data_IF_580291317882
#
_entry.id   IF_580291317882
#
_cell.length_a   1.000
_cell.length_b   1.000
_cell.length_c   1.000
_cell.angle_alpha   90.00
_cell.angle_beta   90.00
_cell.angle_gamma   90.00
#
_symmetry.space_group_name_H-M   'P 1'
#
loop_
_entity.id
_entity.type
_entity.pdbx_description
1 polymer ?
#
# COMPACT_ATOMS: atom_id res chain seq x y z
N UNK A 1 -4.47 -0.27 -8.89
CA UNK A 1 -3.83 -1.12 -8.17
C UNK A 1 -2.20 -1.94 -9.10
N UNK A 2 -2.10 -1.45 -10.10
CA UNK A 2 -0.81 -1.97 -10.76
C UNK A 2 0.95 -1.06 -10.01
N UNK A 3 0.26 -0.22 -9.65
CA UNK A 3 1.31 0.61 -8.95
C UNK A 3 1.62 -0.32 -7.15
N UNK A 4 0.85 -0.50 -6.42
CA UNK A 4 0.55 -1.50 -5.52
C UNK A 4 1.17 -2.64 -5.95
N UNK A 5 1.22 -3.40 -6.60
CA UNK A 5 1.68 -4.79 -6.81
C UNK A 5 2.77 -4.20 -7.16
N UNK A 6 3.11 -3.65 -8.16
CA UNK A 6 5.06 -3.53 -8.53
C UNK A 6 5.80 -2.83 -7.15
N UNK A 7 5.11 -2.32 -6.41
CA UNK A 7 5.72 -2.09 -4.89
C UNK A 7 5.79 -3.19 -3.99
N UNK A 8 4.67 -3.92 -3.98
CA UNK A 8 4.98 -5.57 -3.66
C UNK A 8 5.68 -6.54 -4.00
N UNK A 9 6.04 -6.30 -5.20
CA UNK A 9 7.25 -7.27 -5.78
C UNK A 9 8.13 -6.54 -5.44
N UNK A 10 8.47 -4.94 -5.79
CA UNK A 10 10.01 -4.63 -4.71
C UNK A 10 10.31 -5.14 -3.35
N UNK A 11 9.53 -5.05 -2.88
CA UNK A 11 9.18 -5.02 -1.53
C UNK A 11 9.91 -6.89 -1.07
N UNK A 12 9.13 -7.74 -1.60
CA UNK A 12 9.36 -9.49 -2.01
C UNK A 12 11.03 -9.81 -2.58
N UNK A 13 11.18 -8.92 -3.34
CA UNK A 13 12.48 -9.41 -4.62
C UNK A 13 11.66 -10.24 -5.38
N UNK A 14 10.20 -10.09 -5.93
CA UNK A 14 10.03 -10.95 -6.91
C UNK A 14 9.65 -10.40 -8.45
N UNK A 15 10.67 -9.66 -9.24
CA UNK A 15 10.57 -9.04 -10.50
C UNK A 15 9.48 -9.71 -11.26
N UNK A 16 8.54 -8.96 -12.27
CA UNK A 16 7.61 -9.61 -12.83
C UNK A 16 8.06 -10.28 -14.13
N UNK A 17 8.32 -11.34 -14.46
CA UNK A 17 8.36 -11.52 -15.85
C UNK A 17 8.59 -13.99 -15.50
N UNK A 18 9.05 -14.35 -16.29
CA UNK A 18 9.13 -15.72 -16.82
C UNK A 18 9.84 -16.57 -15.25
N UNK A 19 10.31 -16.07 -14.34
CA UNK A 19 11.33 -16.05 -13.15
C UNK A 19 10.28 -15.84 -12.38
N UNK A 20 9.47 -14.87 -12.07
CA UNK A 20 8.09 -14.67 -11.19
C UNK A 20 7.94 -16.32 -10.06
N UNK A 21 8.09 -15.63 -9.01
CA UNK A 21 7.36 -16.95 -7.70
C UNK A 21 5.93 -16.36 -7.65
N UNK A 22 5.23 -15.08 -7.79
CA UNK A 22 4.11 -14.92 -7.65
C UNK A 22 3.19 -14.21 -8.83
N UNK A 23 2.12 -14.45 -9.50
CA UNK A 23 1.35 -14.34 -10.30
C UNK A 23 0.94 -12.98 -9.91
N UNK A 24 0.68 -11.36 -10.91
CA UNK A 24 -0.19 -9.98 -10.27
C UNK A 24 -1.36 -10.51 -9.12
N UNK A 25 -2.32 -11.76 -9.65
CA UNK A 25 -3.76 -12.23 -9.12
C UNK A 25 -3.36 -12.56 -8.07
N UNK A 26 -1.77 -13.16 -7.35
CA UNK A 26 -1.76 -13.73 -6.62
C UNK A 26 -1.39 -12.41 -5.28
N UNK A 27 -0.99 -11.59 -5.89
CA UNK A 27 0.04 -10.24 -4.59
C UNK A 27 -1.43 -9.55 -4.44
N UNK A 28 -2.37 -9.32 -5.99
CA UNK A 28 -3.45 -8.91 -5.68
C UNK A 28 -4.20 -9.69 -4.46
N UNK A 29 -4.50 -10.52 -4.40
CA UNK A 29 -5.23 -11.07 -3.36
C UNK A 29 -4.97 -11.23 -1.90
N UNK A 30 -3.37 -11.23 -1.72
CA UNK A 30 -2.56 -11.03 -0.46
C UNK A 30 -3.09 -9.14 -0.31
N UNK A 31 -2.98 -8.38 -1.32
CA UNK A 31 -3.34 -6.66 -1.06
C UNK A 31 -4.41 -6.58 -0.40
N UNK A 32 -5.54 -7.60 -0.74
CA UNK A 32 -6.98 -7.36 -0.63
C UNK A 32 -7.34 -8.20 0.87
N UNK A 33 -6.69 -8.69 1.61
CA UNK A 33 -6.53 -9.06 2.82
C UNK A 33 -6.32 -7.94 3.66
N UNK A 34 -5.51 -6.95 3.11
CA UNK A 34 -4.72 -5.92 4.28
C UNK A 34 -5.36 -4.20 3.42
N UNK A 35 -6.91 -4.43 3.15
CA UNK A 35 -7.65 -3.50 2.50
C UNK A 35 -8.44 -2.87 3.24
N UNK A 36 -8.52 -1.35 3.09
CA UNK A 36 -9.48 -0.93 3.94
C UNK A 36 -10.00 0.40 3.04
N UNK A 37 -11.60 0.82 3.18
CA UNK A 37 -12.55 1.50 2.58
C UNK A 37 -12.52 2.56 3.00
N UNK A 38 -12.05 4.20 2.68
CA UNK A 38 -12.95 4.98 2.99
C UNK A 38 -14.12 5.79 2.07
N UNK A 39 -14.63 6.50 2.61
CA UNK A 39 -15.67 7.38 2.45
C UNK A 39 -15.39 8.87 3.04
N UNK A 40 -15.45 9.62 1.98
CA UNK A 40 -15.45 11.11 2.33
C UNK A 40 -14.29 11.65 3.45
N UNK A 41 -13.30 10.89 3.24
CA UNK A 41 -12.51 10.97 4.62
C UNK A 41 -11.16 12.30 3.84
N UNK A 42 -11.52 13.09 4.99
CA UNK A 42 -11.11 14.65 4.83
C UNK A 42 -9.24 14.32 4.55
N UNK A 43 -8.70 15.67 3.76
CA UNK A 43 -7.42 15.14 3.53
C UNK A 43 -7.01 16.61 4.01
N UNK A 44 -5.53 16.84 4.61
CA UNK A 44 -5.18 18.45 5.24
C UNK A 44 -4.72 18.94 4.19
N UNK A 45 -4.59 20.76 4.05
CA UNK A 45 -4.16 21.45 3.06
C UNK A 45 -2.88 21.50 3.56
N UNK A 46 -2.00 21.61 2.66
CA UNK A 46 -0.62 22.59 2.90
C UNK A 46 -0.45 23.94 2.05
N UNK A 47 -0.34 25.00 3.23
CA UNK A 47 -0.65 26.11 2.58
C UNK A 47 0.51 26.55 2.07
N UNK A 48 0.41 27.44 0.65
CA UNK A 48 1.36 27.75 0.03
C UNK A 48 1.36 29.50 0.21
N UNK A 49 2.05 30.50 0.46
CA UNK A 49 2.18 31.93 -0.19
C UNK A 49 1.82 32.30 -1.37
N UNK A 50 1.08 32.69 -2.23
CA UNK A 50 1.11 33.46 -3.43
C UNK A 50 0.75 35.09 -3.21
N UNK A 51 1.40 35.28 -3.96
CA UNK A 51 1.08 37.12 -3.76
C UNK A 51 0.91 37.58 -3.17
N UNK A 52 1.43 37.22 -1.62
CA UNK A 52 0.82 37.49 -0.24
C UNK A 52 -0.01 36.58 0.33
N UNK A 53 -0.97 36.16 -0.34
CA UNK A 53 -1.95 35.31 -0.39
C UNK A 53 -1.56 33.97 0.43
N UNK A 54 -2.57 33.77 1.41
CA UNK A 54 -2.23 31.59 1.97
C UNK A 54 -3.46 30.78 0.57
N UNK A 55 -2.81 29.78 -0.10
CA UNK A 55 -3.64 29.53 -1.15
C UNK A 55 -3.70 27.79 -0.73
N UNK A 56 -4.49 27.15 -0.32
CA UNK A 56 -4.54 25.42 -0.46
C UNK A 56 -4.95 24.65 -2.13
N UNK A 57 -3.38 24.41 -2.38
CA UNK A 57 -3.12 23.98 -4.05
C UNK A 57 -3.26 22.64 -3.41
N UNK A 58 -2.12 21.92 -2.46
CA UNK A 58 -1.65 20.78 -2.11
C UNK A 58 -2.43 20.28 -0.96
N UNK A 59 -3.06 19.17 -1.03
CA UNK A 59 -3.63 18.73 -0.03
C UNK A 59 -2.46 16.75 0.64
N UNK A 60 -3.18 16.64 1.55
CA UNK A 60 -2.56 15.37 1.84
C UNK A 60 -2.86 14.63 2.78
N UNK A 61 -3.12 13.19 2.51
CA UNK A 61 -3.33 12.09 3.92
C UNK A 61 -2.73 12.29 4.77
N UNK A 62 -3.02 11.69 5.61
CA UNK A 62 -2.00 10.77 7.19
C UNK A 62 -1.96 9.49 6.32
N UNK A 63 -2.83 9.05 5.71
CA UNK A 63 -3.17 7.34 5.23
C UNK A 63 -2.31 7.60 3.85
N UNK A 64 -1.52 6.19 3.73
CA UNK A 64 -0.50 6.14 2.41
C UNK A 64 -1.42 4.51 1.92
N UNK A 65 -0.35 4.44 0.77
CA UNK A 65 -1.47 3.72 -0.68
C UNK A 65 -2.54 3.44 -0.95
N UNK A 66 -2.88 4.32 -1.42
CA UNK A 66 -4.37 4.65 -1.85
C UNK A 66 -4.31 3.78 -3.49
N UNK A 67 -5.04 3.46 -3.73
CA UNK A 67 -5.79 3.26 -5.02
C UNK A 67 -5.31 3.99 -6.09
N UNK A 68 -5.14 4.29 -6.68
CA UNK A 68 -4.75 5.37 -8.44
C UNK A 68 -6.18 5.48 -8.67
N UNK A 69 -7.22 5.18 -8.69
CA UNK A 69 -8.47 5.50 -8.57
C UNK A 69 -9.62 6.30 -7.36
N UNK A 70 -8.85 6.46 -6.53
CA UNK A 70 -9.59 7.24 -5.36
C UNK A 70 -10.18 8.90 -6.13
N UNK A 71 -11.15 8.38 -5.89
CA UNK A 71 -12.09 9.53 -6.23
C UNK A 71 -11.68 10.80 -5.06
N UNK A 72 -11.96 12.06 -5.76
CA UNK A 72 -11.89 13.44 -5.22
C UNK A 72 -13.34 13.94 -4.60
N UNK A 73 -13.20 14.93 -3.62
CA UNK A 73 -14.64 15.74 -3.60
C UNK A 73 -14.45 16.84 -2.67
N UNK A 74 -15.55 18.06 -3.17
CA UNK A 74 -15.32 19.74 -2.35
C UNK A 74 -15.91 19.34 -1.33
N UNK A 75 -16.09 19.75 -0.17
CA UNK A 75 -16.90 20.13 0.40
C UNK A 75 -18.57 20.48 0.96
N UNK A 76 -18.94 20.10 -0.78
CA UNK A 76 -20.12 20.16 -0.70
C UNK A 76 -20.72 18.82 -1.32
N UNK A 77 -19.64 18.04 -1.71
CA UNK A 77 -19.73 16.59 -2.31
C UNK A 77 -19.75 16.79 -3.82
N UNK A 78 -19.27 17.98 -4.28
CA UNK A 78 -18.62 18.46 -5.79
C UNK A 78 -17.45 17.21 -6.04
N UNK A 79 -17.78 16.63 -7.15
CA UNK A 79 -16.47 15.77 -7.66
C UNK A 79 -15.13 17.03 -7.94
N UNK A 80 -14.07 16.75 -7.40
CA UNK A 80 -13.05 17.11 -8.04
C UNK A 80 -11.77 16.50 -8.95
N UNK A 81 -11.30 17.34 -9.87
CA UNK A 81 -9.82 16.37 -10.39
C UNK A 81 -8.75 17.37 -10.06
N UNK A 82 -7.91 16.45 -9.38
CA UNK A 82 -6.58 16.87 -9.36
C UNK A 82 -5.53 17.32 -10.62
N UNK A 83 -4.51 18.13 -10.73
CA UNK A 83 -3.80 18.40 -11.83
C UNK A 83 -2.72 17.57 -11.49
N UNK A 84 -2.60 16.84 -10.77
CA UNK A 84 -1.60 16.04 -9.60
C UNK A 84 -1.55 15.16 -8.97
N UNK A 85 -1.86 13.74 -9.34
CA UNK A 85 -1.86 12.97 -8.24
C UNK A 85 -0.44 11.74 -8.07
N UNK A 86 -0.11 11.33 -6.60
CA UNK A 86 0.37 10.75 -5.75
C UNK A 86 0.07 10.03 -4.62
N UNK A 87 -0.34 8.88 -5.47
CA UNK A 87 -1.82 8.63 -4.34
C UNK A 87 -0.98 7.37 -3.46
N UNK A 88 -0.07 6.70 -3.82
CA UNK A 88 1.39 6.04 -2.87
C UNK A 88 1.59 6.99 -1.46
N UNK A 89 1.98 8.03 -1.64
CA UNK A 89 1.87 9.27 -0.66
C UNK A 89 1.07 9.88 -0.23
N UNK A 90 -0.63 9.75 -0.62
CA UNK A 90 -1.54 10.24 -0.24
C UNK A 90 -1.08 11.86 -0.47
N UNK A 91 -1.16 12.13 -1.88
CA UNK A 91 -0.85 13.50 -2.53
C UNK A 91 -1.36 13.69 -3.66
N UNK A 92 -2.10 14.90 -3.61
CA UNK A 92 -2.88 15.86 -4.44
C UNK A 92 -2.88 16.85 -4.48
N UNK A 93 -2.39 17.44 -6.18
CA UNK A 93 -2.41 18.82 -5.95
C UNK A 93 -3.30 20.04 -7.09
N UNK A 94 -3.90 20.94 -6.79
CA UNK A 94 -4.91 21.41 -7.94
C UNK A 94 -4.42 22.61 -8.24
N UNK A 95 -4.67 22.81 -9.67
CA UNK A 95 -4.65 23.99 -10.19
C UNK A 95 -4.92 25.13 -9.42
N UNK A 96 -6.69 25.30 -8.70
CA UNK A 96 -6.99 26.48 -8.12
C UNK A 96 -7.34 26.28 -6.67
N UNK A 97 -7.52 27.31 -5.94
CA UNK A 97 -7.80 26.96 -4.46
C UNK A 97 -8.48 26.13 -4.24
N UNK A 98 -8.87 25.50 -3.32
CA UNK A 98 -9.73 24.59 -2.73
C UNK A 98 -9.77 24.65 -1.08
N UNK A 99 -11.47 24.49 -0.46
CA UNK A 99 -11.71 25.04 0.64
C UNK A 99 -11.92 24.37 1.38
N UNK A 100 -12.13 22.77 1.29
CA UNK A 100 -11.94 21.35 1.49
C UNK A 100 -11.79 20.53 0.57
N UNK A 101 -11.42 19.11 1.33
CA UNK A 101 -11.07 18.29 0.11
C UNK A 101 -11.45 17.20 0.38
N UNK A 102 -11.80 16.43 0.32
CA UNK A 102 -12.41 14.81 1.25
C UNK A 102 -12.14 13.88 0.10
N UNK A 103 -11.65 12.58 0.10
CA UNK A 103 -11.05 11.73 -0.68
C UNK A 103 -11.85 10.54 -0.12
N UNK A 104 -12.15 9.21 -1.28
CA UNK A 104 -13.31 8.38 -1.43
C UNK A 104 -12.57 7.28 -1.87
N UNK A 105 -12.05 5.83 -1.56
CA UNK A 105 -11.43 4.76 -2.30
C UNK A 105 -10.39 4.05 -0.99
N UNK A 106 -10.18 3.44 -1.71
CA UNK A 106 -9.49 2.35 -0.79
C UNK A 106 -7.99 2.65 -0.89
N UNK A 107 -7.37 2.05 0.59
CA UNK A 107 -6.38 2.00 1.10
C UNK A 107 -5.90 0.57 1.47
N UNK A 108 -4.19 0.02 1.03
CA UNK A 108 -3.71 -0.97 1.47
C UNK A 108 -2.60 -1.21 2.26
N UNK A 109 -2.51 -2.32 2.79
CA UNK A 109 -0.80 -2.19 3.33
C UNK A 109 0.02 -3.83 2.82
N UNK A 110 0.84 -2.94 1.60
CA UNK A 110 1.80 -3.72 1.25
C UNK A 110 2.95 -4.09 2.09
N UNK A 111 2.99 -4.02 2.98
CA UNK A 111 4.36 -4.24 4.22
C UNK A 111 3.30 -5.57 4.68
N UNK A 112 1.90 -5.85 5.31
CA UNK A 112 1.29 -6.96 5.71
C UNK A 112 1.30 -7.66 4.29
N UNK A 113 0.66 -7.52 3.22
CA UNK A 113 0.69 -8.29 1.93
C UNK A 113 2.37 -9.09 2.11
N UNK A 114 3.34 -8.06 1.62
CA UNK A 114 4.61 -8.77 1.53
C UNK A 114 5.02 -9.99 2.85
N UNK A 115 4.72 -9.66 4.04
CA UNK A 115 4.72 -10.84 4.96
C UNK A 115 4.24 -12.15 4.66
N UNK A 116 2.76 -12.11 4.23
CA UNK A 116 2.16 -13.12 3.81
C UNK A 116 3.18 -14.06 2.59
N UNK A 117 3.14 -13.35 1.66
CA UNK A 117 4.17 -13.63 0.59
C UNK A 117 5.04 -14.37 0.50
N UNK A 118 5.94 -13.60 1.73
CA UNK A 118 7.49 -14.14 1.72
C UNK A 118 7.12 -15.48 2.98
N UNK A 119 6.42 -15.24 4.39
CA UNK A 119 5.98 -16.85 4.45
C UNK A 119 5.52 -17.90 3.43
N UNK A 120 4.20 -17.49 2.74
CA UNK A 120 3.74 -18.72 1.64
C UNK A 120 5.34 -19.26 0.87
N UNK A 121 6.36 -18.06 0.15
CA UNK A 121 7.53 -18.58 -0.60
C UNK A 121 8.68 -18.96 0.34
N UNK A 122 8.88 -19.14 1.91
CA UNK A 122 9.28 -19.91 2.63
C UNK A 122 8.75 -21.14 2.90
N UNK A 123 7.44 -21.26 3.17
CA UNK A 123 7.28 -22.58 3.01
C UNK A 123 7.10 -23.51 1.61
N UNK A 124 6.94 -22.69 0.40
CA UNK A 124 7.43 -23.58 -0.71
C UNK A 124 9.08 -24.21 -0.96
N UNK A 125 9.66 -22.84 -0.61
CA UNK A 125 11.35 -23.34 -0.48
C UNK A 125 11.76 -24.42 0.35
N UNK A 126 10.54 -24.54 1.78
CA UNK A 126 10.73 -25.69 2.94
C UNK A 126 10.29 -27.18 1.80
N UNK A 127 9.76 -27.03 1.10
CA UNK A 127 8.98 -28.41 0.18
C UNK A 127 10.10 -28.90 -0.82
N UNK A 128 10.78 -28.00 -0.69
CA UNK A 128 12.18 -28.43 -2.02
C UNK A 128 13.08 -29.22 -1.81
N UNK A 129 13.67 -30.26 -2.29
CA UNK A 129 14.65 -31.07 -1.55
C UNK A 129 16.32 -30.24 -1.92
N UNK A 130 16.53 -30.34 -0.71
CA UNK A 130 18.14 -29.75 -1.00
C UNK A 130 19.45 -30.70 -1.84
N UNK A 131 19.42 -29.85 -3.32
CA UNK A 131 20.63 -30.76 -4.09
C UNK A 131 22.08 -30.11 -3.94
N UNK A 132 23.14 -31.35 -3.11
CA UNK A 132 24.19 -30.79 -3.31
C UNK A 132 24.61 -31.21 -4.53
N UNK A 133 25.00 -30.51 -5.88
CA UNK A 133 25.75 -30.73 -6.90
C UNK A 133 27.40 -29.90 -6.87
N UNK A 134 28.72 -30.32 -6.61
CA UNK A 134 29.77 -30.37 -6.40
C UNK A 134 29.92 -28.53 -6.40
N UNK A 135 29.91 -29.06 -4.88
CA UNK A 135 30.29 -28.03 -3.70
C UNK A 135 30.27 -26.80 -3.88
N UNK A 136 28.99 -26.33 -4.77
CA UNK A 136 27.74 -25.04 -4.87
C UNK A 136 26.57 -25.67 -4.18
N UNK A 137 26.73 -25.78 -2.50
CA UNK A 137 25.41 -25.78 -1.65
C UNK A 137 25.00 -24.38 -1.34
N UNK A 138 23.99 -24.48 -2.42
CA UNK A 138 23.05 -23.28 -2.38
C UNK A 138 22.24 -23.83 -0.90
N UNK A 139 22.88 -23.15 -0.19
CA UNK A 139 21.60 -24.06 1.37
C UNK A 139 20.65 -23.43 1.73
N UNK A 140 19.10 -24.17 0.44
CA UNK A 140 17.92 -23.75 0.92
C UNK A 140 17.14 -23.15 2.28
N UNK A 141 17.94 -23.89 3.60
CA UNK A 141 17.51 -23.72 4.23
C UNK A 141 17.96 -22.04 5.27
N UNK A 142 19.11 -21.44 4.54
CA UNK A 142 19.56 -20.00 4.17
C UNK A 142 18.69 -18.96 3.68
N UNK A 143 17.92 -19.87 2.34
CA UNK A 143 17.08 -18.57 1.91
C UNK A 143 15.89 -18.71 2.43
N UNK A 144 15.22 -20.01 3.20
CA UNK A 144 14.16 -19.86 3.87
C UNK A 144 14.27 -18.69 5.18
N UNK A 145 15.37 -19.17 6.18
CA UNK A 145 15.94 -18.11 6.60
C UNK A 145 15.70 -16.94 6.63
N UNK A 146 16.60 -16.23 5.27
CA UNK A 146 16.27 -14.69 5.23
C UNK A 146 15.12 -14.23 4.54
N UNK A 147 13.87 -15.29 4.08
CA UNK A 147 12.79 -14.63 3.88
C UNK A 147 11.75 -14.51 4.88
N UNK A 148 12.05 -15.15 5.70
CA UNK A 148 11.60 -15.47 7.45
C UNK A 148 11.73 -14.25 8.11
N UNK A 149 12.97 -14.00 8.18
CA UNK A 149 13.80 -12.67 8.55
C UNK A 149 13.00 -11.68 7.58
N UNK A 150 13.42 -11.31 6.70
CA UNK A 150 12.75 -10.45 6.32
C UNK A 150 11.12 -10.18 6.03
N UNK A 151 10.45 -10.90 6.22
CA UNK A 151 8.70 -11.07 6.91
C UNK A 151 8.95 -10.35 8.39
N UNK A 152 9.36 -10.94 9.33
CA UNK A 152 9.66 -10.30 10.57
C UNK A 152 9.91 -9.15 10.46
N UNK A 153 10.80 -8.49 9.46
CA UNK A 153 11.49 -6.74 9.81
C UNK A 153 10.30 -6.44 9.48
N UNK A 154 9.88 -6.95 8.15
CA UNK A 154 7.86 -6.16 7.62
C UNK A 154 7.06 -6.38 8.75
N UNK A 155 6.85 -7.04 9.21
CA UNK A 155 6.18 -7.17 10.20
C UNK A 155 6.01 -5.86 11.06
N UNK A 156 7.30 -4.98 11.30
CA UNK A 156 7.03 -4.14 12.36
C UNK A 156 6.78 -3.09 12.00
N UNK A 157 6.85 -3.16 10.29
CA UNK A 157 5.90 -2.13 9.51
C UNK A 157 4.38 -2.14 9.24
N UNK A 158 3.82 -3.18 9.63
CA UNK A 158 2.39 -3.42 8.61
C UNK A 158 1.86 -2.57 9.39
N UNK A 159 0.64 -2.04 9.26
CA UNK A 159 0.08 -0.94 10.10
C UNK A 159 -1.25 -1.95 10.78
N UNK A 160 -1.28 -1.20 11.43
CA UNK A 160 -2.76 -1.89 12.38
C UNK A 160 -3.35 -0.93 12.78
N UNK A 161 -4.59 -1.17 12.33
CA UNK A 161 -5.64 -0.40 12.29
C UNK A 161 -6.54 -0.98 13.34
N UNK A 162 -6.53 -0.16 14.15
CA UNK A 162 -7.89 -0.46 15.35
C UNK A 162 -9.25 0.03 14.63
N UNK A 163 -10.10 -0.93 13.83
CA UNK A 163 -11.04 -0.26 13.90
C UNK A 163 -12.38 0.18 15.25
N UNK A 164 -12.41 1.01 15.56
CA UNK A 164 -12.97 1.56 16.84
C UNK A 164 -14.62 1.09 16.56
N UNK A 165 -15.31 -0.08 16.93
CA UNK A 165 -16.56 -0.79 16.96
C UNK A 165 -17.49 0.47 17.73
N UNK A 166 -17.81 0.94 16.96
CA UNK A 166 -19.36 1.90 17.95
C UNK A 166 -20.19 0.89 18.03
N UNK A 167 -20.52 0.32 19.20
CA UNK A 167 -21.87 -0.33 19.15
C UNK A 167 -23.01 0.35 18.61
N UNK A 168 -24.05 0.35 18.37
CA UNK A 168 -25.22 1.05 17.48
C UNK A 168 -26.38 0.66 18.00
N UNK A 169 -25.96 -0.06 19.46
CA UNK A 169 -27.15 -0.22 20.56
C UNK A 169 -27.17 0.64 21.75
N UNK A 170 -26.90 1.89 21.58
CA UNK A 170 -27.34 2.85 22.74
C UNK A 170 -28.10 3.57 21.90
N UNK A 171 -29.34 3.55 22.62
CA UNK A 171 -30.57 3.78 22.71
C UNK A 171 -30.87 4.86 24.58
#
# INVERSE_FOLDING_TARGET
>A
MSNLISLTRDLIGDPSGAEQTFTDDQIERSLDVYRWDFRYFPLKPLPTVVSRNVEYRDWYSDELYWESDAALYDGSYGSLTPSSSDPIHGRWSFAAHQTAVLVSGKIYDPYGAAVDLLEMWAGKVALEYDVNADGAGLSRSQKRAALLELAAQYRKQQKIITAKQERADVW
#
